data_IF_173420800967
#
_entry.id   IF_173420800967
#
_cell.length_a   1.000
_cell.length_b   1.000
_cell.length_c   1.000
_cell.angle_alpha   90.00
_cell.angle_beta   90.00
_cell.angle_gamma   90.00
#
_symmetry.space_group_name_H-M   'P 1'
#
loop_
_entity.id
_entity.type
_entity.pdbx_description
1 polymer ?
#
# COMPACT_ATOMS: atom_id res chain seq x y z
N UNK A 1 20.50 9.02 7.62
CA UNK A 1 20.03 9.71 6.45
C UNK A 1 19.93 8.06 5.79
N UNK A 2 19.23 7.04 6.15
CA UNK A 2 18.53 5.63 5.02
C UNK A 2 17.46 5.42 5.40
N UNK A 3 16.27 6.49 5.66
CA UNK A 3 15.04 6.04 5.95
C UNK A 3 14.45 7.14 5.30
N UNK A 4 13.64 6.24 3.69
CA UNK A 4 12.54 7.57 3.43
C UNK A 4 11.43 7.07 3.68
N UNK A 5 10.62 8.28 3.98
CA UNK A 5 9.55 8.42 4.75
C UNK A 5 8.38 8.74 3.78
N UNK A 6 7.09 8.16 3.37
CA UNK A 6 6.07 8.76 2.90
C UNK A 6 4.34 8.32 3.73
N UNK A 7 3.63 9.20 3.21
CA UNK A 7 2.71 9.03 4.04
C UNK A 7 1.03 8.82 3.43
N UNK A 8 1.03 7.31 3.51
CA UNK A 8 -0.51 7.45 2.33
C UNK A 8 -2.16 7.92 2.83
N UNK A 9 -2.92 8.65 2.41
CA UNK A 9 -3.92 8.96 3.09
C UNK A 9 -5.27 8.54 2.35
N UNK A 10 -5.08 7.64 1.34
CA UNK A 10 -5.94 6.47 0.63
C UNK A 10 -5.52 5.66 0.11
N UNK A 11 -5.99 4.22 0.01
CA UNK A 11 -6.15 2.50 -0.27
C UNK A 11 -5.12 3.40 -1.51
N UNK A 12 -5.45 4.09 -2.93
CA UNK A 12 -4.89 4.36 -3.89
C UNK A 12 -3.90 5.10 -3.97
N UNK A 13 -3.71 5.97 -2.86
CA UNK A 13 -2.03 6.49 -2.75
C UNK A 13 -1.13 5.85 -2.16
N UNK A 14 -1.46 4.82 -1.30
CA UNK A 14 -0.65 3.69 -0.87
C UNK A 14 -0.41 3.07 -1.83
N UNK A 15 -1.12 2.47 -2.44
CA UNK A 15 -1.13 1.61 -3.97
C UNK A 15 -0.09 2.47 -5.00
N UNK A 16 0.08 3.63 -5.30
CA UNK A 16 0.83 4.47 -5.80
C UNK A 16 1.99 4.39 -5.76
N UNK A 17 2.08 4.94 -3.70
CA UNK A 17 3.68 4.89 -3.54
C UNK A 17 4.46 3.78 -3.54
N UNK A 18 3.67 2.39 -3.42
CA UNK A 18 4.73 0.95 -3.60
C UNK A 18 4.77 0.98 -4.88
N UNK A 19 3.95 1.69 -5.61
CA UNK A 19 4.82 1.36 -7.62
C UNK A 19 6.50 2.04 -7.48
N UNK A 20 6.16 3.65 -7.12
CA UNK A 20 7.20 4.29 -6.73
C UNK A 20 8.14 3.65 -6.58
N UNK A 21 8.09 3.31 -5.01
CA UNK A 21 9.24 2.31 -3.85
C UNK A 21 9.72 1.15 -4.81
N UNK A 22 9.21 0.69 -5.14
CA UNK A 22 9.68 -0.68 -6.23
C UNK A 22 10.77 -0.19 -6.60
N UNK A 23 10.30 1.10 -8.24
CA UNK A 23 10.94 1.34 -8.94
C UNK A 23 12.15 1.88 -8.41
N UNK A 24 12.47 2.72 -6.97
CA UNK A 24 13.49 3.13 -6.58
C UNK A 24 14.21 1.75 -5.96
N UNK A 25 13.69 1.13 -5.52
CA UNK A 25 14.18 -0.26 -4.58
C UNK A 25 15.23 -1.08 -5.50
N UNK A 26 14.79 -0.99 -6.85
CA UNK A 26 15.32 -1.77 -8.06
C UNK A 26 16.89 -1.21 -8.51
N UNK A 27 17.11 0.64 -8.10
CA UNK A 27 17.97 1.07 -8.28
C UNK A 27 18.95 1.52 -7.50
N UNK A 28 18.29 1.75 -6.15
CA UNK A 28 19.18 1.55 -4.74
C UNK A 28 18.87 0.30 -3.82
N UNK A 29 20.06 0.29 -2.86
CA UNK A 29 19.95 -1.10 -1.94
C UNK A 29 19.55 -0.95 -1.04
N UNK A 30 17.99 -1.00 -1.14
CA UNK A 30 17.12 -1.33 -0.07
C UNK A 30 17.03 -2.42 0.83
N UNK A 31 16.50 -2.91 1.53
CA UNK A 31 16.55 -4.46 2.52
C UNK A 31 15.11 -4.17 3.10
N UNK A 32 14.32 -3.64 4.03
CA UNK A 32 13.47 -3.40 3.97
C UNK A 32 12.28 -2.49 4.03
N UNK A 33 11.28 -2.75 4.19
CA UNK A 33 10.05 -1.92 3.85
C UNK A 33 9.00 -2.02 4.60
N UNK A 34 8.59 -1.46 5.04
CA UNK A 34 7.60 -1.14 6.53
C UNK A 34 6.47 -0.14 5.77
N UNK A 35 5.21 -1.10 6.34
CA UNK A 35 3.75 -0.73 5.39
C UNK A 35 2.77 -0.32 7.25
N UNK A 36 2.58 0.80 7.92
CA UNK A 36 1.84 0.51 8.80
C UNK A 36 0.78 1.53 8.86
N UNK A 37 -0.40 1.24 8.74
CA UNK A 37 -1.17 -0.37 8.71
C UNK A 37 -1.94 -0.47 7.21
N UNK A 38 -1.52 -1.59 6.53
CA UNK A 38 -1.35 -1.92 5.04
C UNK A 38 -3.09 -2.28 4.82
N UNK A 39 -4.22 -2.14 5.76
CA UNK A 39 -5.33 -2.47 5.94
C UNK A 39 -6.37 -1.03 5.91
N UNK A 40 -5.67 -0.45 7.18
CA UNK A 40 -6.04 0.21 7.51
C UNK A 40 -7.09 1.52 6.44
N UNK A 41 -6.35 2.21 6.26
CA UNK A 41 -6.84 2.79 4.61
C UNK A 41 -7.89 2.53 4.05
N UNK A 42 -7.85 0.79 3.61
CA UNK A 42 -9.08 0.37 2.77
C UNK A 42 -9.83 -0.58 3.67
N UNK A 43 -10.13 -0.03 4.73
CA UNK A 43 -11.42 0.01 6.11
C UNK A 43 -12.01 1.12 6.15
N UNK A 44 -11.52 2.51 5.76
CA UNK A 44 -11.85 3.72 5.79
C UNK A 44 -12.89 3.57 4.80
N UNK A 45 -11.93 3.58 3.51
CA UNK A 45 -12.55 3.76 1.80
C UNK A 45 -13.75 2.90 1.19
N UNK A 46 -13.59 1.19 1.87
CA UNK A 46 -14.66 0.46 1.76
C UNK A 46 -15.16 -0.31 3.21
N UNK A 47 -16.48 0.82 2.94
CA UNK A 47 -17.36 0.37 4.47
C UNK A 47 -18.47 -0.49 4.42
N UNK A 48 -19.13 -1.25 5.32
CA UNK A 48 -19.88 -2.07 5.35
C UNK A 48 -20.00 -3.64 4.77
N UNK A 49 -21.28 -4.39 5.09
CA UNK A 49 -20.43 -5.95 4.08
C UNK A 49 -20.94 -5.93 2.96
N UNK A 50 -21.26 -4.67 2.11
CA UNK A 50 -22.04 -4.87 0.80
C UNK A 50 -19.84 -4.31 -0.13
N UNK A 51 -19.28 -3.87 0.30
CA UNK A 51 -18.37 -3.37 -0.33
C UNK A 51 -16.69 -4.55 0.13
N UNK A 52 -17.18 -5.88 0.93
CA UNK A 52 -16.15 -6.75 1.23
C UNK A 52 -15.57 -6.72 -0.29
N UNK A 53 -16.05 -7.79 -0.72
CA UNK A 53 -15.76 -8.25 -2.16
C UNK A 53 -15.02 -7.49 -3.08
N UNK A 54 -15.35 -6.41 -3.36
CA UNK A 54 -14.29 -5.67 -4.01
C UNK A 54 -13.22 -5.40 -2.77
N UNK A 55 -12.92 -4.77 -1.96
CA UNK A 55 -12.17 -4.19 -0.42
C UNK A 55 -11.11 -5.80 -0.83
N UNK A 56 -11.88 -7.09 -0.77
CA UNK A 56 -10.88 -8.20 -1.35
C UNK A 56 -9.89 -8.14 -2.08
N UNK A 57 -10.68 -7.85 -2.90
CA UNK A 57 -10.16 -8.33 -4.28
C UNK A 57 -8.73 -6.88 -4.64
N UNK A 58 -9.11 -6.10 -4.25
CA UNK A 58 -8.13 -4.67 -3.85
C UNK A 58 -7.06 -5.15 -3.14
N UNK A 59 -7.22 -5.41 -2.05
CA UNK A 59 -6.41 -6.13 -1.27
C UNK A 59 -5.47 -6.78 -2.09
N UNK A 60 -5.75 -7.80 -2.11
CA UNK A 60 -5.48 -8.88 -2.68
C UNK A 60 -4.31 -8.50 -4.01
N UNK A 61 -4.80 -7.61 -5.06
CA UNK A 61 -3.77 -6.82 -5.92
C UNK A 61 -2.88 -6.94 -5.63
N UNK A 62 -3.03 -5.74 -4.14
CA UNK A 62 -1.50 -5.12 -3.95
C UNK A 62 -1.28 -5.72 -3.07
N UNK A 63 -1.22 -6.74 -2.37
CA UNK A 63 -0.30 -7.88 -1.76
C UNK A 63 0.27 -8.38 -2.41
N UNK A 64 -0.07 -9.11 -3.45
CA UNK A 64 0.60 -9.95 -4.79
C UNK A 64 1.13 -9.61 -5.87
N UNK A 65 1.50 -8.33 -5.95
CA UNK A 65 2.15 -7.71 -7.12
C UNK A 65 3.15 -6.86 -6.09
#
# INVERSE_FOLDING_TARGET
>A
DNIIYARAYTYEHQYNLLLGLAAKMAEEPFRLLIVDSVIALFRVDFSGRGELAERQQKLAQMLSR
#
